data_IF_154739873952
#
_entry.id   IF_154739873952
#
_cell.length_a   1.000
_cell.length_b   1.000
_cell.length_c   1.000
_cell.angle_alpha   90.00
_cell.angle_beta   90.00
_cell.angle_gamma   90.00
#
_symmetry.space_group_name_H-M   'P 1'
#
loop_
_entity.id
_entity.type
_entity.pdbx_description
1 polymer ?
#
# COMPACT_ATOMS: atom_id res chain seq x y z
N UNK A 1 -17.53 -5.49 -16.85
CA UNK A 1 -17.44 -5.85 -14.96
C UNK A 1 -16.60 -6.59 -14.38
N UNK A 2 -16.33 -6.00 -13.27
CA UNK A 2 -14.91 -6.42 -13.09
C UNK A 2 -14.58 -7.73 -12.63
N UNK A 3 -13.15 -8.09 -13.23
CA UNK A 3 -12.43 -9.40 -12.88
C UNK A 3 -11.78 -9.64 -11.86
N UNK A 4 -12.39 -9.80 -10.60
CA UNK A 4 -12.00 -9.85 -9.51
C UNK A 4 -10.62 -10.80 -9.30
N UNK A 5 -9.58 -10.46 -8.90
CA UNK A 5 -8.18 -11.38 -8.77
C UNK A 5 -8.87 -12.42 -7.59
N UNK A 6 -8.12 -13.63 -7.72
CA UNK A 6 -7.96 -15.16 -7.10
C UNK A 6 -8.29 -14.57 -5.02
N UNK A 7 -7.52 -13.37 -4.82
CA UNK A 7 -7.59 -12.80 -3.63
C UNK A 7 -8.67 -12.22 -3.34
N UNK A 8 -9.42 -11.78 -3.98
CA UNK A 8 -10.34 -11.03 -3.79
C UNK A 8 -12.24 -11.90 -3.68
N UNK A 9 -11.86 -12.71 -4.64
CA UNK A 9 -13.02 -13.92 -4.56
C UNK A 9 -12.58 -14.56 -3.66
N UNK A 10 -11.28 -15.34 -2.60
CA UNK A 10 -11.34 -15.90 -1.71
C UNK A 10 -12.09 -15.40 -0.57
N UNK A 11 -11.55 -13.97 -0.49
CA UNK A 11 -11.98 -12.88 0.40
C UNK A 11 -13.78 -12.58 0.35
N UNK A 12 -14.14 -12.54 -0.42
CA UNK A 12 -15.71 -13.09 -0.75
C UNK A 12 -16.42 -14.10 -0.18
N UNK A 13 -15.89 -14.85 -0.46
CA UNK A 13 -16.30 -16.49 -0.37
C UNK A 13 -16.08 -16.58 1.30
N UNK A 14 -15.02 -16.00 1.87
CA UNK A 14 -15.02 -16.29 3.32
C UNK A 14 -15.62 -15.45 4.17
N UNK A 15 -16.48 -14.14 3.31
CA UNK A 15 -17.25 -13.10 3.94
C UNK A 15 -18.94 -14.34 4.00
N UNK A 16 -19.10 -14.62 2.62
CA UNK A 16 -20.59 -15.47 2.50
C UNK A 16 -20.46 -16.42 3.78
N UNK A 17 -19.30 -17.26 3.66
CA UNK A 17 -19.41 -18.21 4.69
C UNK A 17 -19.48 -18.09 6.19
N UNK A 18 -19.37 -16.75 6.24
CA UNK A 18 -20.05 -16.27 7.88
C UNK A 18 -19.03 -16.60 9.01
N UNK A 19 -17.32 -17.00 8.41
CA UNK A 19 -16.40 -17.45 9.10
C UNK A 19 -16.12 -15.83 10.19
N UNK A 20 -16.38 -14.64 10.16
CA UNK A 20 -16.21 -13.29 9.90
C UNK A 20 -17.07 -13.21 11.13
N UNK A 21 -16.94 -13.90 12.66
CA UNK A 21 -17.57 -13.07 13.76
C UNK A 21 -16.99 -11.80 13.95
N UNK A 22 -18.18 -10.97 14.27
CA UNK A 22 -18.00 -9.72 14.69
C UNK A 22 -16.83 -9.34 16.04
N UNK A 23 -16.26 -8.76 16.27
CA UNK A 23 -15.15 -8.52 17.27
C UNK A 23 -15.81 -8.22 18.56
N UNK A 24 -16.01 -8.61 19.94
CA UNK A 24 -16.45 -7.57 20.97
C UNK A 24 -15.89 -6.58 20.97
N UNK A 25 -17.00 -5.30 21.68
CA UNK A 25 -16.30 -4.06 21.34
C UNK A 25 -16.49 -3.39 19.87
N UNK A 26 -16.82 -3.74 18.73
CA UNK A 26 -16.66 -3.51 17.53
C UNK A 26 -16.66 -1.54 17.31
N UNK A 27 -17.32 -0.74 18.45
CA UNK A 27 -17.11 0.41 18.23
C UNK A 27 -15.99 0.87 19.07
N UNK A 28 -15.64 0.72 19.29
CA UNK A 28 -13.83 0.86 20.74
C UNK A 28 -12.93 0.59 19.39
N UNK A 29 -13.23 -0.70 19.03
CA UNK A 29 -12.06 -0.69 17.64
C UNK A 29 -11.89 -0.41 16.71
N UNK A 30 -13.09 0.34 15.84
CA UNK A 30 -13.53 1.11 14.79
C UNK A 30 -12.46 2.48 15.21
N UNK A 31 -12.77 2.95 16.15
CA UNK A 31 -12.08 4.20 16.44
C UNK A 31 -11.03 3.99 17.04
N UNK A 32 -10.44 3.48 16.95
CA UNK A 32 -9.11 2.96 17.65
C UNK A 32 -8.42 2.67 16.42
N UNK A 33 -8.94 1.86 15.33
CA UNK A 33 -8.60 1.98 13.77
C UNK A 33 -8.39 2.85 12.98
N UNK A 34 -9.71 3.88 13.01
CA UNK A 34 -9.63 4.94 12.58
C UNK A 34 -8.69 6.18 13.23
N UNK A 35 -8.36 5.88 14.95
CA UNK A 35 -7.33 7.13 15.17
C UNK A 35 -5.93 6.75 14.80
N UNK A 36 -5.26 5.52 14.59
CA UNK A 36 -4.59 4.59 13.76
C UNK A 36 -4.03 5.13 12.30
N UNK A 37 -5.04 5.47 12.04
CA UNK A 37 -5.09 5.64 10.85
C UNK A 37 -4.94 7.21 10.09
N UNK A 38 -5.74 7.44 11.39
CA UNK A 38 -5.60 9.37 10.80
C UNK A 38 -3.71 10.01 11.46
N UNK A 39 -3.79 9.19 12.43
CA UNK A 39 -2.18 9.06 13.02
C UNK A 39 -0.76 8.79 12.00
N UNK A 40 -1.31 7.61 11.49
CA UNK A 40 -0.36 7.24 10.28
C UNK A 40 -0.25 8.33 9.06
N UNK A 41 -1.46 8.95 8.66
CA UNK A 41 -1.90 10.11 7.78
C UNK A 41 -0.59 11.65 7.87
N UNK A 42 -0.62 11.68 9.50
CA UNK A 42 -0.32 12.66 9.60
C UNK A 42 1.03 13.19 9.46
N UNK A 43 2.19 12.15 9.23
CA UNK A 43 3.72 12.14 8.99
C UNK A 43 4.06 12.51 7.66
N UNK A 44 4.01 13.91 6.95
CA UNK A 44 4.64 14.30 5.80
C UNK A 44 5.67 15.34 6.39
N UNK A 45 7.00 14.35 6.41
CA UNK A 45 7.77 15.21 6.69
C UNK A 45 8.35 14.88 5.08
N UNK A 46 8.66 16.02 4.36
CA UNK A 46 9.28 16.57 3.06
C UNK A 46 11.16 15.82 3.61
N UNK A 47 11.40 15.15 2.47
CA UNK A 47 13.17 14.97 2.79
C UNK A 47 13.09 15.30 1.22
N UNK A 48 13.81 15.98 1.32
CA UNK A 48 14.91 16.93 -0.14
C UNK A 48 16.18 15.54 0.00
N UNK A 49 16.39 15.21 -1.41
CA UNK A 49 17.76 14.97 -1.78
C UNK A 49 18.02 14.66 -2.92
N UNK A 50 19.33 14.35 -3.40
CA UNK A 50 19.80 13.99 -4.55
C UNK A 50 19.90 13.02 -5.41
N UNK A 51 19.32 12.83 -6.74
CA UNK A 51 19.78 11.55 -7.55
C UNK A 51 20.17 11.57 -8.22
N UNK A 52 20.44 10.81 -9.38
CA UNK A 52 21.11 11.01 -10.42
C UNK A 52 20.21 11.21 -11.40
N UNK A 53 20.69 11.71 -12.54
CA UNK A 53 19.62 11.68 -13.79
C UNK A 53 19.02 10.97 -14.66
N UNK A 54 20.02 9.49 -14.66
CA UNK A 54 19.65 8.32 -14.72
C UNK A 54 19.01 8.03 -14.36
N UNK A 55 19.23 7.71 -12.89
CA UNK A 55 17.85 7.10 -11.87
C UNK A 55 17.19 7.47 -11.76
N UNK A 56 16.37 8.72 -12.15
CA UNK A 56 15.33 9.68 -12.18
C UNK A 56 14.63 9.22 -13.18
N UNK A 57 15.42 9.02 -14.60
CA UNK A 57 14.55 8.49 -15.83
C UNK A 57 13.80 7.07 -15.52
N UNK A 58 15.19 6.10 -15.03
CA UNK A 58 14.63 4.66 -14.82
C UNK A 58 13.42 4.78 -14.08
N UNK A 59 13.34 5.65 -12.83
CA UNK A 59 12.04 5.77 -12.00
C UNK A 59 10.97 5.98 -12.63
N UNK A 60 10.85 7.16 -13.35
CA UNK A 60 9.86 7.81 -14.15
C UNK A 60 9.39 6.52 -15.38
N UNK A 61 10.24 5.74 -16.13
CA UNK A 61 10.12 4.85 -17.07
C UNK A 61 8.70 3.49 -16.28
N UNK A 62 9.94 3.38 -15.34
CA UNK A 62 8.57 2.26 -13.89
C UNK A 62 7.66 2.92 -13.69
N UNK A 63 7.47 3.88 -13.30
CA UNK A 63 5.85 4.66 -12.82
C UNK A 63 5.29 4.73 -13.88
N UNK A 64 5.57 4.66 -15.44
CA UNK A 64 4.84 4.81 -16.52
C UNK A 64 4.36 3.79 -16.51
N UNK A 65 4.85 2.58 -16.65
CA UNK A 65 4.71 1.57 -17.07
C UNK A 65 3.56 1.08 -15.98
N UNK A 66 3.67 1.10 -14.55
CA UNK A 66 2.87 0.60 -13.44
C UNK A 66 1.54 1.67 -13.40
N UNK A 67 1.65 2.85 -14.58
CA UNK A 67 0.52 3.76 -14.52
C UNK A 67 0.20 4.59 -13.16
N UNK A 68 1.39 4.97 -12.39
CA UNK A 68 1.41 5.54 -11.37
C UNK A 68 2.42 6.86 -11.33
N UNK A 69 2.46 8.07 -10.50
CA UNK A 69 3.02 8.80 -10.42
C UNK A 69 4.58 8.84 -9.99
N UNK A 70 5.56 9.01 -10.45
CA UNK A 70 7.01 8.35 -10.08
C UNK A 70 6.98 8.67 -8.62
N UNK A 71 6.39 9.67 -8.01
CA UNK A 71 6.37 9.94 -6.42
C UNK A 71 6.00 9.40 -5.62
N UNK A 72 5.10 8.96 -6.36
CA UNK A 72 3.93 7.34 -5.81
C UNK A 72 4.62 6.01 -5.55
N UNK A 73 5.70 5.77 -6.58
CA UNK A 73 6.53 5.00 -6.61
C UNK A 73 7.50 4.77 -6.03
N UNK A 74 7.98 6.10 -5.90
CA UNK A 74 9.34 6.31 -4.59
C UNK A 74 8.54 5.82 -3.31
N UNK A 75 7.45 6.56 -3.06
CA UNK A 75 6.78 6.37 -1.41
C UNK A 75 6.55 5.08 -1.30
N UNK A 76 6.04 4.40 -2.11
CA UNK A 76 5.47 2.79 -2.26
C UNK A 76 6.96 1.82 -1.86
N UNK A 77 8.13 2.08 -2.72
CA UNK A 77 9.29 1.73 -2.55
C UNK A 77 9.58 1.97 -1.50
N UNK A 78 10.11 2.93 -0.93
CA UNK A 78 10.65 3.64 0.32
C UNK A 78 9.38 2.67 1.71
N UNK A 79 8.18 2.79 1.36
CA UNK A 79 7.35 2.26 2.85
C UNK A 79 7.47 0.04 2.34
N UNK A 80 7.62 -0.06 1.71
CA UNK A 80 8.11 -1.46 1.13
C UNK A 80 9.48 -1.90 1.89
N UNK A 81 10.34 -1.39 1.58
CA UNK A 81 11.75 -1.61 1.91
C UNK A 81 11.60 -1.14 4.07
N UNK A 82 10.89 -0.08 4.25
CA UNK A 82 10.36 -0.32 5.39
C UNK A 82 10.03 -1.32 6.60
N UNK A 83 8.92 -1.74 5.91
CA UNK A 83 8.10 -3.34 6.44
C UNK A 83 8.57 -4.35 6.03
N UNK A 84 10.00 -4.46 5.27
CA UNK A 84 10.53 -5.53 4.81
C UNK A 84 9.85 -5.99 3.91
N UNK A 85 8.95 -6.11 3.28
CA UNK A 85 8.31 -6.57 2.34
C UNK A 85 9.04 -6.24 0.36
N UNK A 86 9.72 -5.35 1.00
CA UNK A 86 10.74 -5.05 -0.69
C UNK A 86 10.95 -6.53 -1.03
N UNK A 87 10.78 -6.78 -2.31
CA UNK A 87 11.01 -7.99 -2.90
C UNK A 87 11.84 -7.71 -4.52
N UNK A 88 12.93 -7.56 -4.31
CA UNK A 88 14.12 -7.34 -5.46
C UNK A 88 13.97 -8.29 -6.44
N UNK A 89 12.96 -7.86 -7.13
CA UNK A 89 13.19 -8.68 -8.78
C UNK A 89 14.50 -8.53 -9.80
N UNK A 90 15.29 -9.17 -9.20
CA UNK A 90 16.09 -9.44 -9.99
C UNK A 90 15.75 -9.69 -11.57
N UNK A 91 15.66 -9.28 -12.48
CA UNK A 91 15.67 -9.13 -14.10
C UNK A 91 17.13 -9.71 -14.80
#
# INVERSE_FOLDING_TARGET
MSNLNKEEKEILRSIEKGEWKSVPNLKEKIAYYQKVARATMRKNKTINFRISSLDLDGIRQRAFEEGIPYQTLISSIIHKYVIGAFVERVR
#
